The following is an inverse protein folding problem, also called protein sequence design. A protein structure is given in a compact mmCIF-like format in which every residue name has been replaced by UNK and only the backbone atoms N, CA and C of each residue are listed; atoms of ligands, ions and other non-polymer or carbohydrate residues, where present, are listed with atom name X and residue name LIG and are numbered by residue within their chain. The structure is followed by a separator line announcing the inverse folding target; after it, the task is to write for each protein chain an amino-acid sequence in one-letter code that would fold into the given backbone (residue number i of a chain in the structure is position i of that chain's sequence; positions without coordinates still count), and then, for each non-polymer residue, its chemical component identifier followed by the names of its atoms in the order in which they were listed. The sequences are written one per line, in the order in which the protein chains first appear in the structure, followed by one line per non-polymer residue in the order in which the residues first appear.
data_IF_298757091484
#
_entry.id   IF_298757091484
#
_cell.length_a   1.000
_cell.length_b   1.000
_cell.length_c   1.000
_cell.angle_alpha   90.00
_cell.angle_beta   90.00
_cell.angle_gamma   90.00
#
_symmetry.space_group_name_H-M   'P 1'
#
loop_
_entity.id
_entity.type
_entity.pdbx_description
1 polymer ?
#
# COMPACT_ATOMS: atom_id res chain seq x y z
N UNK A 1 18.57 -22.92 7.48
CA UNK A 1 18.34 -20.77 7.50
C UNK A 1 18.82 -20.64 6.32
N UNK A 2 17.15 -20.58 5.46
CA UNK A 2 16.51 -20.78 4.25
C UNK A 2 16.78 -19.41 3.71
N UNK A 3 17.82 -18.49 3.33
CA UNK A 3 17.73 -16.67 3.20
C UNK A 3 17.31 -16.59 2.01
N UNK A 4 15.92 -15.98 2.58
CA UNK A 4 14.51 -15.77 1.12
C UNK A 4 15.53 -14.27 0.62
N UNK A 5 15.79 -14.47 -0.48
CA UNK A 5 16.34 -13.32 -1.34
C UNK A 5 15.21 -13.25 -1.61
N UNK A 6 14.83 -11.59 -1.19
CA UNK A 6 13.83 -10.80 -2.16
C UNK A 6 14.64 -10.12 -2.95
N UNK A 7 14.44 -10.76 -4.23
CA UNK A 7 14.43 -9.79 -5.51
C UNK A 7 14.06 -8.56 -5.80
N UNK A 8 14.44 -7.48 -5.61
CA UNK A 8 13.73 -6.11 -6.49
C UNK A 8 14.04 -6.04 -7.37
N UNK A 9 12.72 -6.16 -7.74
CA UNK A 9 11.98 -5.70 -9.31
C UNK A 9 12.16 -4.67 -9.67
N UNK A 10 13.32 -4.01 -10.36
CA UNK A 10 12.92 -2.29 -10.46
C UNK A 10 11.82 -2.25 -11.71
N UNK A 11 10.66 -2.14 -11.53
CA UNK A 11 9.62 -1.82 -12.55
C UNK A 11 10.04 -0.58 -12.66
N UNK A 12 9.80 -0.34 -14.20
CA UNK A 12 9.87 0.89 -15.05
C UNK A 12 8.19 1.89 -14.82
N UNK A 13 8.32 2.84 -14.37
CA UNK A 13 6.72 3.57 -14.05
C UNK A 13 5.96 2.90 -15.55
N UNK A 14 4.69 2.13 -15.47
CA UNK A 14 4.08 2.10 -16.22
C UNK A 14 2.63 3.19 -16.49
N UNK A 15 2.75 4.51 -15.80
CA UNK A 15 1.95 5.65 -15.82
C UNK A 15 2.65 6.33 -16.37
N UNK A 16 1.69 7.35 -17.34
CA UNK A 16 2.12 8.34 -17.52
C UNK A 16 2.81 8.95 -16.72
N UNK A 17 4.15 10.21 -16.98
CA UNK A 17 4.21 11.00 -16.40
C UNK A 17 3.87 12.35 -16.74
N UNK A 18 2.79 12.86 -15.46
CA UNK A 18 1.92 13.65 -15.81
C UNK A 18 2.31 15.09 -15.47
N UNK A 19 3.35 14.88 -15.48
CA UNK A 19 4.30 16.36 -14.82
C UNK A 19 4.93 17.05 -15.80
N UNK A 20 5.46 15.72 -16.06
CA UNK A 20 6.37 16.11 -17.32
C UNK A 20 5.71 16.68 -19.44
N UNK A 21 4.81 16.06 -19.24
CA UNK A 21 3.75 16.59 -20.06
C UNK A 21 2.64 17.74 -19.68
N UNK A 22 2.89 18.09 -18.33
CA UNK A 22 2.19 19.41 -17.77
C UNK A 22 3.19 20.44 -18.19
N UNK A 23 4.58 20.70 -17.73
CA UNK A 23 4.88 21.32 -18.46
C UNK A 23 5.31 21.84 -20.24
N UNK A 24 5.59 20.45 -20.44
CA UNK A 24 5.48 21.04 -21.72
C UNK A 24 4.54 21.95 -22.42
N UNK A 25 3.36 22.11 -21.78
CA UNK A 25 1.94 22.57 -22.48
C UNK A 25 2.23 23.76 -21.88
N UNK A 26 2.63 24.05 -20.40
CA UNK A 26 2.51 25.76 -20.17
C UNK A 26 3.41 26.47 -20.92
N UNK A 27 4.79 25.92 -21.81
CA UNK A 27 5.48 26.57 -22.51
C UNK A 27 4.80 27.44 -23.09
N UNK A 28 3.55 27.40 -24.11
CA UNK A 28 2.89 28.16 -25.00
C UNK A 28 2.15 29.29 -24.21
N UNK A 29 2.38 30.56 -25.42
CA UNK A 29 2.13 31.50 -24.48
C UNK A 29 0.25 32.37 -24.78
N UNK A 30 -0.48 31.24 -25.05
CA UNK A 30 -1.95 31.17 -25.90
C UNK A 30 -2.46 30.53 -24.42
N UNK A 31 -3.67 31.42 -23.64
CA UNK A 31 -3.86 30.56 -22.08
C UNK A 31 -5.27 29.90 -22.97
N UNK A 32 -5.89 29.90 -24.17
CA UNK A 32 -6.62 28.89 -24.57
C UNK A 32 -6.64 27.93 -25.17
N UNK A 33 -5.17 27.72 -26.08
CA UNK A 33 -4.71 26.62 -26.35
C UNK A 33 -4.09 25.39 -25.08
N UNK A 34 -3.70 26.15 -24.09
CA UNK A 34 -3.32 25.54 -22.65
C UNK A 34 -3.96 24.88 -22.17
N UNK A 35 -5.53 25.49 -22.12
CA UNK A 35 -6.72 25.17 -21.83
C UNK A 35 -7.16 24.02 -22.34
N UNK A 36 -7.15 23.84 -23.53
CA UNK A 36 -7.48 22.87 -24.27
C UNK A 36 -6.71 21.86 -24.12
N UNK A 37 -5.58 21.80 -24.26
CA UNK A 37 -4.54 20.53 -24.21
C UNK A 37 -4.80 19.67 -22.79
N UNK A 38 -4.49 20.87 -21.68
CA UNK A 38 -4.67 19.91 -20.42
C UNK A 38 -6.33 19.24 -20.38
N UNK A 39 -7.37 20.04 -20.68
CA UNK A 39 -8.69 18.84 -20.81
C UNK A 39 -8.42 17.56 -21.85
N UNK A 40 -7.72 17.51 -23.12
CA UNK A 40 -7.38 16.62 -24.00
C UNK A 40 -6.21 15.58 -22.93
N UNK A 41 -5.54 16.22 -22.07
CA UNK A 41 -5.10 14.81 -21.34
C UNK A 41 -5.41 14.51 -20.16
N UNK A 42 -6.59 15.23 -19.68
CA UNK A 42 -7.44 14.83 -18.67
C UNK A 42 -8.40 13.76 -18.59
N UNK A 43 -8.86 13.57 -20.12
CA UNK A 43 -9.44 13.08 -20.63
C UNK A 43 -9.12 11.81 -21.59
N UNK A 44 -7.93 11.44 -21.36
CA UNK A 44 -7.08 10.62 -22.02
C UNK A 44 -7.15 9.60 -20.83
N UNK A 45 -6.52 8.06 -21.35
CA UNK A 45 -6.17 7.07 -20.44
C UNK A 45 -4.54 7.44 -19.75
N UNK A 46 -4.24 7.40 -18.87
CA UNK A 46 -3.51 7.71 -17.88
C UNK A 46 -2.20 6.21 -18.40
N UNK A 47 -2.46 5.07 -19.10
CA UNK A 47 -1.49 4.20 -19.57
C UNK A 47 -1.10 4.79 -20.23
N UNK A 48 0.47 4.31 -20.59
CA UNK A 48 1.46 4.57 -21.35
C UNK A 48 1.13 4.29 -22.86
N UNK A 49 0.35 2.84 -22.86
CA UNK A 49 -0.27 2.32 -24.38
C UNK A 49 -1.20 2.85 -24.91
N UNK A 50 -2.18 3.62 -23.87
CA UNK A 50 -3.57 3.71 -24.19
C UNK A 50 -3.68 5.25 -24.86
N UNK A 51 -4.68 5.15 -25.69
CA UNK A 51 -4.79 6.79 -26.25
C UNK A 51 -6.18 6.76 -26.49
N UNK A 52 -6.98 5.62 -25.94
CA UNK A 52 -9.04 6.23 -25.79
C UNK A 52 -9.69 6.95 -25.08
N UNK A 53 -10.18 7.66 -25.83
CA UNK A 53 -10.73 8.87 -24.57
C UNK A 53 -11.70 8.38 -23.68
N UNK A 54 -12.08 9.17 -22.51
CA UNK A 54 -12.52 8.70 -21.34
C UNK A 54 -13.54 9.81 -20.58
N UNK A 55 -13.72 10.80 -21.39
CA UNK A 55 -15.00 11.53 -21.17
C UNK A 55 -15.74 11.68 -20.81
N UNK A 56 -16.88 10.63 -20.88
CA UNK A 56 -17.80 9.64 -20.16
C UNK A 56 -18.14 8.52 -18.85
N UNK A 57 -16.65 7.90 -19.25
CA UNK A 57 -16.61 6.80 -18.54
C UNK A 57 -15.07 6.54 -17.91
N UNK A 58 -14.68 7.14 -16.87
CA UNK A 58 -13.37 7.45 -16.51
C UNK A 58 -13.48 6.50 -15.28
N UNK A 59 -12.71 5.04 -14.94
CA UNK A 59 -12.64 4.88 -13.55
C UNK A 59 -10.90 4.86 -12.90
N UNK A 60 -11.70 5.65 -11.42
CA UNK A 60 -10.46 6.29 -10.72
C UNK A 60 -9.49 4.89 -10.02
N UNK A 61 -7.98 5.00 -9.95
CA UNK A 61 -7.75 4.22 -9.11
C UNK A 61 -7.67 4.55 -7.86
N UNK A 62 -7.75 3.90 -6.75
CA UNK A 62 -7.32 4.69 -5.13
C UNK A 62 -6.48 4.94 -4.72
N UNK A 63 -5.01 3.78 -5.20
CA UNK A 63 -4.10 3.96 -4.93
C UNK A 63 -2.99 5.47 -6.15
N UNK A 64 -3.11 5.08 -6.93
CA UNK A 64 -2.26 5.97 -8.06
C UNK A 64 -3.36 7.44 -8.27
N UNK A 65 -4.09 7.14 -8.16
CA UNK A 65 -5.57 8.67 -8.41
C UNK A 65 -5.56 8.42 -10.12
N UNK A 66 -4.90 7.59 -10.64
CA UNK A 66 -4.91 7.96 -12.07
C UNK A 66 -6.65 7.32 -12.77
N UNK A 67 -6.77 8.17 -13.55
CA UNK A 67 -7.97 7.76 -14.69
C UNK A 67 -7.45 7.02 -15.78
N UNK A 68 -8.46 5.81 -15.72
CA UNK A 68 -8.25 4.74 -16.63
C UNK A 68 -9.55 4.34 -17.64
N UNK A 69 -9.57 3.92 -18.53
CA UNK A 69 -10.51 3.28 -19.22
C UNK A 69 -11.15 1.89 -19.20
N UNK A 70 -12.29 1.87 -19.38
CA UNK A 70 -13.05 0.10 -18.82
C UNK A 70 -11.42 -1.33 -18.71
N UNK A 71 -11.57 -0.93 -20.05
CA UNK A 71 -10.28 -1.85 -20.25
C UNK A 71 -8.94 -2.11 -19.43
N UNK A 72 -8.67 -1.04 -19.04
CA UNK A 72 -7.20 -0.57 -18.05
C UNK A 72 -7.14 -0.38 -16.62
N UNK A 73 -8.86 -0.24 -16.36
CA UNK A 73 -9.31 0.05 -15.05
C UNK A 73 -8.82 -0.65 -13.90
N UNK A 74 -8.08 -2.53 -13.81
CA UNK A 74 -7.73 -3.25 -13.25
C UNK A 74 -6.05 -3.14 -12.80
N UNK A 75 -6.05 -2.87 -10.83
CA UNK A 75 -4.94 -1.99 -10.42
C UNK A 75 -3.85 -3.50 -10.98
N UNK A 76 -3.85 -4.62 -10.95
CA UNK A 76 -2.87 -5.05 -11.93
C UNK A 76 -2.33 -5.17 -13.33
N UNK A 77 -3.44 -4.10 -14.44
CA UNK A 77 -2.75 -3.88 -15.86
C UNK A 77 -1.88 -2.37 -15.52
N UNK A 78 -2.07 -1.57 -14.28
CA UNK A 78 -1.04 -0.41 -14.05
C UNK A 78 -0.10 -0.28 -13.10
N UNK A 79 -0.26 -1.25 -12.58
CA UNK A 79 1.02 -1.95 -11.78
C UNK A 79 0.31 -1.59 -10.40
N UNK A 80 -0.73 -1.03 -10.10
CA UNK A 80 -0.97 -0.77 -8.45
C UNK A 80 -1.27 -2.31 -7.63
N UNK A 81 -1.54 -3.92 -8.86
CA UNK A 81 -1.62 -4.79 -8.47
C UNK A 81 -1.06 -4.96 -6.73
N UNK A 82 -0.24 -4.93 -6.37
CA UNK A 82 0.58 -4.90 -4.87
C UNK A 82 0.57 -4.65 -4.12
N UNK A 83 -0.02 -2.93 -4.25
CA UNK A 83 -0.64 -1.96 -3.24
C UNK A 83 -1.93 -2.89 -2.96
N UNK A 84 -2.84 -2.75 -3.56
CA UNK A 84 -4.02 -3.98 -3.55
C UNK A 84 -3.48 -4.98 -2.36
N UNK A 85 -2.62 -5.49 -3.03
CA UNK A 85 -2.47 -7.08 -2.57
C UNK A 85 -2.48 -7.00 -1.17
N UNK A 86 -1.39 -5.71 -0.69
CA UNK A 86 -0.86 -5.42 0.72
C UNK A 86 -2.53 -5.35 1.44
N UNK A 87 -3.28 -4.26 1.26
CA UNK A 87 -4.43 -4.06 1.65
C UNK A 87 -4.96 -4.70 2.02
N UNK A 88 -5.77 -5.53 0.85
CA UNK A 88 -6.58 -6.65 1.25
C UNK A 88 -5.90 -7.94 2.49
N UNK A 89 -4.77 -8.29 2.18
CA UNK A 89 -3.99 -9.70 3.08
C UNK A 89 -4.09 -8.86 4.32
N UNK A 90 -3.62 -7.52 4.74
CA UNK A 90 -3.93 -6.97 6.28
C UNK A 90 -5.12 -6.87 6.53
N UNK A 91 -6.25 -6.57 5.38
CA UNK A 91 -7.88 -6.54 5.85
C UNK A 91 -8.04 -7.99 6.54
N UNK A 92 -7.78 -9.08 5.67
CA UNK A 92 -7.98 -10.36 5.82
C UNK A 92 -6.96 -10.79 6.87
N UNK A 93 -6.22 -10.38 7.20
CA UNK A 93 -5.26 -10.68 8.47
C UNK A 93 -6.03 -10.48 10.07
N UNK A 94 -6.29 -8.96 9.94
CA UNK A 94 -7.24 -8.71 10.75
C UNK A 94 -8.82 -8.69 10.33
N UNK A 95 -9.07 -9.72 10.20
CA UNK A 95 -10.89 -9.97 10.17
C UNK A 95 -11.31 -8.39 11.54
N UNK A 96 -11.83 -7.74 10.88
CA UNK A 96 -12.30 -6.69 11.54
C UNK A 96 -13.22 -7.17 12.90
N UNK A 97 -12.88 -7.08 14.02
CA UNK A 97 -13.46 -7.14 15.53
C UNK A 97 -12.36 -5.33 16.10
N UNK A 98 -14.07 -4.42 15.41
CA UNK A 98 -13.49 -3.40 16.60
C UNK A 98 -13.82 -3.50 17.53
N UNK A 99 -12.91 -3.77 18.02
CA UNK A 99 -12.92 -4.26 19.86
C UNK A 99 -13.29 -2.67 20.66
N UNK A 100 -14.42 -2.19 21.01
CA UNK A 100 -14.94 -1.02 21.88
C UNK A 100 -13.46 -0.61 22.75
N UNK A 101 -13.57 0.25 22.76
CA UNK A 101 -12.13 1.04 23.47
C UNK A 101 -12.05 0.25 24.85
N UNK A 102 -13.01 0.25 25.52
CA UNK A 102 -12.93 -0.44 26.86
C UNK A 102 -12.46 -1.90 26.83
N UNK A 103 -12.91 -2.68 25.79
CA UNK A 103 -11.92 -4.05 25.06
C UNK A 103 -10.88 -3.89 24.56
N UNK A 104 -9.95 -2.87 23.99
CA UNK A 104 -8.78 -2.69 24.02
C UNK A 104 -7.98 -2.82 25.06
N UNK A 105 -8.50 -1.88 25.96
CA UNK A 105 -7.77 -1.72 27.61
C UNK A 105 -7.91 -2.66 28.17
N UNK A 106 -8.75 -3.72 27.89
CA UNK A 106 -9.00 -5.30 28.75
C UNK A 106 -7.87 -6.04 27.88
N UNK A 107 -8.00 -5.53 26.52
CA UNK A 107 -7.21 -6.76 26.21
C UNK A 107 -5.62 -6.32 26.46
N UNK A 108 -4.81 -5.41 26.50
CA UNK A 108 -3.53 -4.10 26.89
C UNK A 108 -3.65 -4.67 28.16
N UNK A 109 -3.96 -4.99 29.31
CA UNK A 109 -3.63 -4.59 30.96
C UNK A 109 -3.55 -6.66 30.69
N UNK A 110 -4.15 -7.35 30.17
CA UNK A 110 -4.24 -8.97 29.92
C UNK A 110 -3.04 -9.33 29.66
N UNK A 111 -2.65 -8.84 28.76
CA UNK A 111 -1.27 -9.03 27.65
C UNK A 111 -0.39 -9.10 28.22
N UNK A 112 -0.11 -7.58 29.60
CA UNK A 112 0.93 -7.12 30.27
C UNK A 112 1.15 -7.88 31.34
N UNK A 113 0.08 -8.07 31.87
CA UNK A 113 -0.15 -9.51 33.26
C UNK A 113 0.77 -10.59 32.57
N UNK A 114 0.30 -11.29 31.04
CA UNK A 114 0.67 -12.26 30.55
C UNK A 114 2.43 -12.13 30.60
N UNK A 115 2.49 -11.25 29.96
CA UNK A 115 4.12 -10.97 29.66
C UNK A 115 5.05 -10.84 30.94
N UNK A 116 4.42 -10.31 32.15
CA UNK A 116 5.05 -10.04 33.37
C UNK A 116 5.30 -11.82 34.15
N UNK A 117 4.07 -12.73 33.87
CA UNK A 117 4.47 -13.57 34.57
C UNK A 117 5.52 -14.38 33.60
N UNK A 118 5.88 -14.13 32.47
CA UNK A 118 6.39 -15.52 31.68
C UNK A 118 7.58 -14.58 31.69
N UNK A 119 7.90 -13.14 32.15
CA UNK A 119 9.32 -13.10 32.82
C UNK A 119 9.43 -13.54 34.30
N UNK A 120 8.76 -13.65 34.59
CA UNK A 120 8.60 -13.71 36.11
C UNK A 120 9.04 -15.61 36.08
N UNK A 121 8.52 -16.27 35.21
CA UNK A 121 9.04 -17.92 34.69
C UNK A 121 10.37 -18.55 33.85
N UNK A 122 10.83 -17.50 33.28
CA UNK A 122 12.03 -16.96 32.72
C UNK A 122 13.31 -16.60 34.01
N UNK A 123 13.28 -15.91 34.93
CA UNK A 123 13.69 -15.49 35.84
C UNK A 123 14.09 -17.03 36.80
N UNK A 124 12.60 -17.43 37.02
CA UNK A 124 12.52 -18.88 38.33
C UNK A 124 13.34 -19.91 37.65
N UNK A 125 13.29 -19.86 36.19
CA UNK A 125 14.48 -20.92 35.55
C UNK A 125 15.55 -20.65 35.51
N UNK A 126 15.93 -19.10 35.14
CA UNK A 126 17.61 -18.68 35.65
C UNK A 126 18.01 -19.19 36.77
N UNK A 127 17.50 -18.95 37.95
CA UNK A 127 17.56 -19.91 39.53
C UNK A 127 18.14 -20.98 39.92
N UNK A 128 16.78 -22.11 38.75
CA UNK A 128 17.03 -23.33 39.03
C UNK A 128 18.23 -23.95 38.53
N UNK A 129 18.82 -23.87 37.61
CA UNK A 129 19.56 -24.35 36.44
C UNK A 129 21.38 -24.34 37.32
N UNK A 130 21.41 -23.63 38.65
CA UNK A 130 22.63 -23.06 39.43
C UNK A 130 22.93 -24.33 40.40
N UNK A 131 21.59 -24.95 41.14
CA UNK A 131 21.97 -25.95 42.05
C UNK A 131 21.91 -27.07 41.70
N UNK A 132 22.86 -27.47 41.28
CA UNK A 132 22.80 -28.98 40.86
C UNK A 132 23.94 -29.76 40.90
N UNK A 133 25.19 -29.53 41.17
CA UNK A 133 26.60 -30.19 41.20
C UNK A 133 27.04 -29.80 42.55
N UNK A 134 27.42 -29.77 43.46
CA UNK A 134 28.60 -30.20 44.64
C UNK A 134 27.67 -30.75 45.67
N UNK A 135 28.04 -32.44 45.22
CA UNK A 135 28.44 -33.17 46.43
C UNK A 135 29.04 -34.78 45.74
#
# INVERSE_FOLDING_TARGET
MSTVTVTKVKEKPILKDKEADLQKITTSKNLDEVLENVKKLDNTCSFKKCKTNISNFAIDCKYCKGRFCPSHSLPEIHGCGEAVRKDEKEKFNHPYVKLNQENHEKAQTKLNMKLKQMQLERKAKQCSSGKGKKK
#
